data_IF_750543097445
#
_entry.id   IF_750543097445
#
_cell.length_a   1.000
_cell.length_b   1.000
_cell.length_c   1.000
_cell.angle_alpha   90.00
_cell.angle_beta   90.00
_cell.angle_gamma   90.00
#
_symmetry.space_group_name_H-M   'P 1'
#
loop_
_entity.id
_entity.type
_entity.pdbx_description
1 polymer ?
#
# COMPACT_ATOMS: atom_id res chain seq x y z
N UNK A 1 36.93 -27.34 22.47
CA UNK A 1 35.70 -27.58 21.89
C UNK A 1 34.57 -26.94 23.04
N UNK A 2 35.16 -25.75 23.34
CA UNK A 2 33.94 -25.02 24.81
C UNK A 2 34.03 -23.79 23.88
N UNK A 3 34.32 -23.26 23.07
CA UNK A 3 33.55 -21.72 22.56
C UNK A 3 32.91 -21.65 21.87
N UNK A 4 32.23 -22.93 20.88
CA UNK A 4 31.09 -22.89 20.36
C UNK A 4 29.87 -22.82 20.81
N UNK A 5 29.68 -23.25 22.56
CA UNK A 5 28.54 -23.46 23.02
C UNK A 5 28.28 -22.34 24.02
N UNK A 6 29.16 -20.87 23.74
CA UNK A 6 28.64 -19.91 24.16
C UNK A 6 28.47 -18.87 23.64
N UNK A 7 27.99 -18.84 22.20
CA UNK A 7 27.16 -17.73 21.56
C UNK A 7 25.69 -18.47 20.68
N UNK A 8 25.55 -19.78 21.72
CA UNK A 8 24.12 -20.31 21.19
C UNK A 8 23.15 -19.53 22.55
N UNK A 9 23.47 -18.86 23.76
CA UNK A 9 22.89 -18.34 24.96
C UNK A 9 22.55 -16.62 24.82
N UNK A 10 21.97 -15.84 23.79
CA UNK A 10 21.83 -14.84 23.39
C UNK A 10 20.57 -14.85 22.00
N UNK A 11 19.50 -15.66 23.04
CA UNK A 11 18.06 -14.80 22.61
C UNK A 11 17.61 -14.17 24.19
N UNK A 12 17.46 -12.75 23.94
CA UNK A 12 16.01 -12.31 24.97
C UNK A 12 16.89 -10.84 25.07
N UNK A 13 18.23 -10.51 25.21
CA UNK A 13 18.30 -8.83 25.31
C UNK A 13 17.47 -7.94 24.52
N UNK A 14 17.36 -8.41 23.08
CA UNK A 14 15.96 -7.32 22.36
C UNK A 14 14.50 -7.94 22.47
N UNK A 15 14.00 -8.46 23.21
CA UNK A 15 12.57 -9.48 23.86
C UNK A 15 13.10 -8.12 25.25
N UNK A 16 13.84 -7.78 26.15
CA UNK A 16 13.46 -7.18 26.94
C UNK A 16 14.05 -5.78 27.30
N UNK A 17 14.22 -5.55 25.81
CA UNK A 17 14.28 -3.72 25.57
C UNK A 17 12.89 -3.59 24.74
N UNK A 18 12.25 -4.24 24.73
CA UNK A 18 10.34 -3.71 24.13
C UNK A 18 9.45 -4.19 25.13
N UNK A 19 9.98 -5.00 26.23
CA UNK A 19 8.99 -5.37 27.70
C UNK A 19 9.59 -4.21 28.37
N UNK A 20 8.57 -3.27 28.65
CA UNK A 20 8.35 -2.31 29.67
C UNK A 20 9.10 -3.12 31.09
N UNK A 21 9.08 -2.09 32.56
CA UNK A 21 9.72 -2.76 33.56
C UNK A 21 8.57 -3.82 34.18
N UNK A 22 9.15 -5.21 34.48
CA UNK A 22 8.15 -6.08 35.21
C UNK A 22 7.18 -5.28 35.78
N UNK A 23 5.82 -6.02 35.74
CA UNK A 23 4.96 -5.30 36.37
C UNK A 23 4.57 -6.06 37.84
N UNK A 24 5.10 -5.33 39.15
CA UNK A 24 5.07 -6.43 40.30
C UNK A 24 3.50 -6.55 40.14
N UNK A 25 3.53 -7.49 40.09
CA UNK A 25 1.53 -8.53 40.45
C UNK A 25 0.98 -8.21 41.80
N UNK A 26 0.31 -7.02 41.15
CA UNK A 26 -0.81 -6.75 41.72
C UNK A 26 -1.72 -6.54 40.14
N UNK A 27 -2.77 -7.33 40.19
CA UNK A 27 -4.21 -6.73 38.64
C UNK A 27 -5.04 -5.95 39.21
N UNK A 28 -4.38 -4.75 39.34
CA UNK A 28 -4.99 -3.22 39.65
C UNK A 28 -6.35 -3.05 38.43
N UNK A 29 -7.19 -3.73 38.69
CA UNK A 29 -8.55 -3.74 38.33
C UNK A 29 -9.13 -2.54 38.05
N UNK A 30 -8.73 -1.54 36.57
CA UNK A 30 -9.56 -0.51 36.69
C UNK A 30 -11.29 -0.62 37.17
N UNK A 31 -11.54 0.43 37.78
CA UNK A 31 -12.84 0.53 38.14
C UNK A 31 -14.12 -0.20 36.63
N UNK A 32 -15.05 -0.92 36.42
CA UNK A 32 -15.44 -0.91 35.14
C UNK A 32 -15.95 0.12 34.46
N UNK A 33 -15.97 1.31 35.11
CA UNK A 33 -16.29 2.55 34.34
C UNK A 33 -15.43 3.24 33.50
N UNK A 34 -14.37 3.69 34.15
CA UNK A 34 -12.82 3.89 33.58
C UNK A 34 -12.26 2.73 32.73
N UNK A 35 -12.57 1.66 32.98
CA UNK A 35 -12.04 0.70 31.44
C UNK A 35 -12.71 0.71 30.48
N UNK A 36 -14.00 1.27 30.81
CA UNK A 36 -15.34 1.69 29.42
C UNK A 36 -14.63 2.79 28.85
N UNK A 37 -14.39 3.84 29.36
CA UNK A 37 -13.76 5.70 28.87
C UNK A 37 -12.79 5.23 28.55
N UNK A 38 -11.64 4.28 28.66
CA UNK A 38 -10.35 3.97 28.26
C UNK A 38 -10.92 3.33 26.94
N UNK A 39 -11.07 2.30 26.92
CA UNK A 39 -11.94 1.82 25.50
C UNK A 39 -11.94 2.15 24.41
N UNK A 40 -13.27 3.13 24.68
CA UNK A 40 -13.68 4.28 23.70
C UNK A 40 -12.64 5.53 23.53
N UNK A 41 -11.72 6.03 24.47
CA UNK A 41 -10.74 6.94 24.32
C UNK A 41 -9.90 6.33 23.12
N UNK A 42 -9.40 4.71 23.57
CA UNK A 42 -8.94 4.12 22.09
C UNK A 42 -9.33 3.98 20.83
N UNK A 43 -10.73 3.82 20.83
CA UNK A 43 -11.75 3.72 19.44
C UNK A 43 -11.68 5.67 18.70
N UNK A 44 -11.65 6.07 19.61
CA UNK A 44 -11.77 7.71 18.89
C UNK A 44 -10.44 8.02 18.65
N UNK A 45 -8.91 7.58 19.15
CA UNK A 45 -7.54 7.40 18.94
C UNK A 45 -7.18 6.79 18.09
N UNK A 46 -8.04 5.50 17.05
CA UNK A 46 -7.55 4.66 16.15
C UNK A 46 -8.47 5.25 15.36
N UNK A 47 -9.53 5.63 14.95
CA UNK A 47 -10.23 6.32 14.25
C UNK A 47 -9.43 7.48 13.30
N UNK A 48 -9.45 8.86 14.79
CA UNK A 48 -7.97 10.02 14.00
C UNK A 48 -7.61 9.39 13.64
N UNK A 49 -6.72 7.96 13.94
CA UNK A 49 -5.50 8.04 13.30
C UNK A 49 -5.48 7.66 11.88
N UNK A 50 -6.31 6.39 11.84
CA UNK A 50 -6.63 5.44 10.42
C UNK A 50 -6.95 6.73 9.65
N UNK A 51 -7.99 7.85 9.72
CA UNK A 51 -8.41 8.81 8.84
C UNK A 51 -7.12 9.93 8.94
N UNK A 52 -5.83 9.99 9.71
CA UNK A 52 -4.86 10.60 8.99
C UNK A 52 -4.12 9.75 7.89
N UNK A 53 -3.51 8.54 8.26
CA UNK A 53 -3.07 7.52 8.05
C UNK A 53 -3.90 7.62 6.26
N UNK A 54 -5.49 7.67 5.45
CA UNK A 54 -6.06 7.30 4.50
C UNK A 54 -5.58 8.73 4.03
N UNK A 55 -5.82 9.93 4.79
CA UNK A 55 -5.55 10.93 4.09
C UNK A 55 -4.37 10.97 3.69
N UNK A 56 -3.06 10.79 4.25
CA UNK A 56 -1.44 10.73 3.67
C UNK A 56 -1.28 9.46 2.21
N UNK A 57 -2.13 8.62 2.43
CA UNK A 57 -2.37 7.54 1.37
C UNK A 57 -3.02 8.22 0.22
N UNK A 58 -3.97 8.99 0.27
CA UNK A 58 -4.63 9.33 -0.85
C UNK A 58 -3.65 10.83 -1.41
N UNK A 59 -3.31 11.75 -0.14
CA UNK A 59 -2.55 12.48 -0.94
C UNK A 59 -0.83 11.91 -1.91
N UNK A 60 -0.65 10.75 -1.36
CA UNK A 60 0.44 10.17 -2.18
C UNK A 60 0.23 9.62 -3.47
N UNK A 61 -1.18 8.80 -3.83
CA UNK A 61 -1.71 8.31 -4.44
C UNK A 61 -2.08 9.78 -5.68
N UNK A 62 -2.34 10.94 -5.40
CA UNK A 62 -2.67 11.74 -6.26
C UNK A 62 -1.45 12.47 -6.55
N UNK A 63 -0.51 12.54 -6.00
CA UNK A 63 0.77 12.95 -6.24
C UNK A 63 1.90 11.81 -7.35
N UNK A 64 1.12 10.85 -7.13
CA UNK A 64 2.06 9.74 -8.52
C UNK A 64 0.93 10.08 -9.40
N UNK A 65 -0.38 10.30 -9.13
CA UNK A 65 -1.04 10.91 -10.65
C UNK A 65 -0.53 12.09 -11.50
N UNK A 66 0.04 12.97 -11.01
CA UNK A 66 0.76 13.77 -11.40
C UNK A 66 1.53 13.85 -11.97
N UNK A 67 2.76 13.08 -11.21
CA UNK A 67 4.14 12.41 -11.82
C UNK A 67 3.49 11.39 -13.35
N UNK A 68 3.14 11.14 -13.19
CA UNK A 68 2.84 9.98 -14.54
C UNK A 68 1.93 11.01 -15.33
N UNK A 69 1.28 12.06 -15.18
CA UNK A 69 0.90 12.76 -16.45
C UNK A 69 1.47 13.67 -16.80
N UNK A 70 2.89 14.29 -15.82
CA UNK A 70 3.93 14.90 -16.49
C UNK A 70 4.88 14.74 -16.89
N UNK A 71 5.16 12.97 -17.01
CA UNK A 71 6.24 12.26 -17.96
C UNK A 71 5.01 12.13 -19.31
N UNK A 72 4.13 11.46 -18.97
CA UNK A 72 3.25 11.51 -20.50
C UNK A 72 3.34 12.77 -21.12
N UNK A 73 2.96 13.83 -20.79
CA UNK A 73 3.13 15.34 -21.19
C UNK A 73 4.54 15.38 -21.74
N UNK A 74 5.83 15.27 -21.08
CA UNK A 74 6.94 15.38 -21.44
C UNK A 74 7.62 14.22 -22.65
N UNK A 75 7.26 13.40 -22.64
CA UNK A 75 7.32 11.74 -23.76
C UNK A 75 6.42 12.64 -24.73
N UNK A 76 5.64 12.81 -24.77
CA UNK A 76 3.93 13.68 -26.10
C UNK A 76 5.25 14.82 -26.38
N UNK A 77 5.44 15.35 -25.76
CA UNK A 77 6.16 17.20 -25.94
C UNK A 77 7.87 16.72 -26.68
N UNK A 78 8.54 15.94 -26.34
CA UNK A 78 9.87 15.28 -26.77
C UNK A 78 9.11 14.41 -28.30
N UNK A 79 8.48 13.81 -27.93
CA UNK A 79 7.86 13.05 -29.83
C UNK A 79 7.84 14.11 -30.32
N UNK A 80 6.78 15.15 -30.53
CA UNK A 80 6.33 16.33 -31.43
C UNK A 80 7.72 17.12 -31.68
N UNK A 81 8.51 17.16 -30.55
CA UNK A 81 9.53 18.24 -30.85
C UNK A 81 11.05 17.58 -31.87
N UNK A 82 10.76 15.82 -32.50
CA UNK A 82 11.32 15.28 -33.18
C UNK A 82 11.07 15.80 -34.58
N UNK A 83 11.72 16.04 -35.62
CA UNK A 83 11.51 16.45 -36.98
C UNK A 83 11.11 15.48 -37.95
N UNK A 84 10.03 15.36 -38.08
CA UNK A 84 10.36 13.82 -38.98
C UNK A 84 9.27 12.83 -38.24
N UNK A 85 8.53 12.99 -37.28
CA UNK A 85 7.85 12.51 -35.91
C UNK A 85 6.02 12.21 -36.53
N UNK A 86 5.87 13.14 -37.44
CA UNK A 86 4.64 12.19 -38.51
C UNK A 86 5.08 10.88 -39.62
N UNK A 87 4.60 10.10 -39.53
CA UNK A 87 5.07 8.79 -39.98
C UNK A 87 5.80 9.21 -41.47
N UNK A 88 6.77 9.22 -41.58
CA UNK A 88 7.25 9.20 -43.42
C UNK A 88 6.61 7.63 -43.85
N UNK A 89 6.55 7.71 -45.44
CA UNK A 89 5.32 6.96 -45.52
C UNK A 89 6.00 5.61 -45.82
N UNK A 90 6.85 5.62 -44.88
CA UNK A 90 8.13 3.83 -45.19
C UNK A 90 8.14 3.25 -44.03
N UNK A 91 7.74 3.45 -42.75
CA UNK A 91 7.69 3.32 -41.38
C UNK A 91 7.02 2.03 -41.45
N UNK A 92 7.39 0.83 -41.17
CA UNK A 92 6.38 -0.42 -41.22
C UNK A 92 5.30 0.18 -40.11
N UNK A 93 4.14 -0.05 -40.49
CA UNK A 93 3.27 0.34 -39.08
C UNK A 93 2.67 -0.26 -37.97
N UNK A 94 3.40 -1.58 -38.03
CA UNK A 94 3.78 -2.24 -36.79
C UNK A 94 4.64 -1.73 -35.87
N UNK A 95 5.76 -1.44 -36.33
CA UNK A 95 6.67 -0.69 -35.23
C UNK A 95 6.10 1.20 -34.83
N UNK A 96 5.22 1.57 -35.54
CA UNK A 96 4.59 2.48 -35.07
C UNK A 96 3.62 2.53 -33.97
N UNK A 97 2.93 1.26 -34.10
CA UNK A 97 1.91 0.62 -32.86
C UNK A 97 3.05 0.28 -31.92
N UNK A 98 4.17 -0.34 -32.23
CA UNK A 98 4.70 -0.88 -31.06
C UNK A 98 5.62 -0.04 -30.12
N UNK A 99 6.05 1.04 -30.72
CA UNK A 99 6.29 2.35 -30.02
C UNK A 99 5.57 3.52 -29.63
N UNK A 100 4.55 3.44 -30.00
CA UNK A 100 3.69 4.61 -29.75
C UNK A 100 2.55 4.03 -28.83
N UNK A 101 1.79 2.83 -29.03
CA UNK A 101 0.89 2.56 -28.18
C UNK A 101 0.95 1.47 -26.80
N UNK A 102 2.40 1.22 -26.47
CA UNK A 102 2.81 0.30 -24.95
C UNK A 102 3.02 2.01 -24.03
N UNK A 103 3.49 2.87 -24.23
CA UNK A 103 3.60 3.73 -23.17
C UNK A 103 2.65 4.68 -22.88
N UNK A 104 1.65 5.00 -23.69
CA UNK A 104 0.38 5.35 -23.55
C UNK A 104 -0.74 4.71 -23.10
N UNK A 105 -0.62 3.40 -23.46
CA UNK A 105 -1.93 2.49 -22.66
C UNK A 105 -0.91 1.71 -21.47
N UNK A 106 0.28 1.75 -21.03
CA UNK A 106 0.72 1.63 -19.82
C UNK A 106 0.11 2.88 -18.59
N UNK A 107 0.55 3.95 -19.31
CA UNK A 107 -0.07 5.47 -18.40
C UNK A 107 -1.08 4.85 -18.19
N UNK A 108 -2.16 4.82 -19.41
CA UNK A 108 -3.62 4.66 -18.81
C UNK A 108 -4.23 3.86 -17.90
N UNK A 109 -3.29 2.29 -17.73
CA UNK A 109 -3.27 1.60 -16.71
C UNK A 109 -2.84 1.93 -15.68
N UNK A 110 -1.61 2.65 -15.18
CA UNK A 110 -1.57 2.96 -13.90
C UNK A 110 -2.04 3.86 -13.51
N UNK A 111 -3.34 4.67 -14.33
CA UNK A 111 -4.26 5.99 -13.75
C UNK A 111 -5.37 5.45 -13.27
N UNK A 112 -5.72 4.16 -14.06
CA UNK A 112 -6.86 3.58 -13.81
C UNK A 112 -6.82 2.78 -12.30
N UNK A 113 -5.52 2.34 -12.10
CA UNK A 113 -5.11 1.45 -11.01
C UNK A 113 -4.92 2.23 -10.32
N UNK A 114 -4.35 3.91 -10.15
CA UNK A 114 -4.21 4.64 -8.83
C UNK A 114 -5.50 4.75 -8.51
N UNK A 115 -6.69 5.43 -9.87
CA UNK A 115 -7.89 5.82 -9.39
C UNK A 115 -8.81 4.40 -8.69
N UNK A 116 -8.17 3.17 -8.76
CA UNK A 116 -9.09 1.75 -7.83
C UNK A 116 -8.68 2.10 -6.62
N UNK A 117 -6.99 2.55 -6.51
CA UNK A 117 -6.58 2.37 -5.22
C UNK A 117 -7.63 3.54 -4.10
N UNK A 118 -7.64 4.80 -4.91
CA UNK A 118 -7.91 5.61 -3.97
C UNK A 118 -9.61 5.89 -3.69
N UNK A 119 -10.31 4.79 -4.20
CA UNK A 119 -11.39 4.45 -4.17
C UNK A 119 -11.42 3.24 -3.11
N UNK A 120 -10.96 2.76 -2.69
CA UNK A 120 -10.51 1.06 -2.11
C UNK A 120 -10.38 2.01 -0.61
N UNK A 121 -8.92 3.05 -0.49
CA UNK A 121 -8.71 3.37 0.38
C UNK A 121 -9.67 4.73 1.17
N UNK A 122 -10.80 5.46 0.34
CA UNK A 122 -11.47 6.45 0.65
C UNK A 122 -12.85 5.41 1.12
N UNK A 123 -13.12 3.78 0.57
CA UNK A 123 -14.29 3.26 1.00
C UNK A 123 -13.59 1.97 1.42
N UNK A 124 -13.05 1.86 2.59
CA UNK A 124 -12.41 0.80 3.48
C UNK A 124 -13.37 -0.21 3.61
N UNK A 125 -14.84 -0.25 3.30
CA UNK A 125 -15.73 -1.33 3.59
C UNK A 125 -15.92 -2.34 2.23
N UNK A 126 -15.37 -1.68 1.12
CA UNK A 126 -16.30 -2.40 -0.13
C UNK A 126 -15.23 -2.84 -0.70
N UNK A 127 -13.66 -3.62 0.10
CA UNK A 127 -12.79 -4.73 -0.55
C UNK A 127 -13.41 -6.18 -0.65
N UNK A 128 -13.93 -6.33 -1.69
CA UNK A 128 -14.76 -7.51 -2.23
C UNK A 128 -13.33 -7.73 -3.23
N UNK A 129 -13.24 -9.45 -3.33
CA UNK A 129 -12.44 -10.16 -3.51
C UNK A 129 -12.09 -9.72 -5.39
N UNK A 130 -13.60 -9.59 -6.08
CA UNK A 130 -13.60 -9.05 -7.09
C UNK A 130 -12.85 -7.58 -7.43
N UNK A 131 -12.90 -6.07 -6.89
CA UNK A 131 -12.49 -4.97 -7.14
C UNK A 131 -10.67 -5.37 -6.57
N UNK A 132 -10.35 -6.18 -5.86
CA UNK A 132 -9.57 -6.85 -5.39
C UNK A 132 -8.85 -7.33 -6.76
N UNK A 133 -9.47 -8.24 -7.39
CA UNK A 133 -8.76 -9.01 -8.36
C UNK A 133 -9.01 -8.26 -9.66
N UNK A 134 -9.50 -7.36 -9.94
CA UNK A 134 -9.68 -5.77 -11.04
C UNK A 134 -8.39 -5.51 -10.75
N UNK A 135 -8.46 -4.61 -9.53
CA UNK A 135 -6.59 -3.65 -9.32
C UNK A 135 -5.51 -4.32 -9.74
N UNK A 136 -5.48 -5.47 -9.22
CA UNK A 136 -3.98 -6.40 -9.09
C UNK A 136 -4.29 -6.11 -11.09
N UNK A 137 -4.88 -6.74 -11.64
CA UNK A 137 -4.51 -6.89 -12.67
C UNK A 137 -4.63 -5.61 -13.74
N UNK A 138 -5.24 -4.24 -13.08
CA UNK A 138 -4.78 -2.94 -13.68
C UNK A 138 -3.54 -2.82 -13.24
N UNK A 139 -3.26 -2.76 -11.97
CA UNK A 139 -2.08 -2.69 -11.31
C UNK A 139 -0.72 -3.41 -12.43
N UNK A 140 -0.76 -4.89 -12.96
CA UNK A 140 0.50 -5.18 -13.58
C UNK A 140 0.24 -5.43 -14.83
N UNK A 141 -1.13 -5.10 -15.49
CA UNK A 141 -0.70 -4.67 -16.83
C UNK A 141 0.55 -3.59 -17.30
N UNK A 142 0.65 -1.99 -16.91
CA UNK A 142 2.07 -1.57 -17.29
C UNK A 142 3.43 -2.39 -17.28
N UNK A 143 3.36 -2.93 -16.63
CA UNK A 143 4.42 -4.12 -16.33
C UNK A 143 4.70 -5.10 -18.02
N UNK A 144 3.34 -5.50 -18.30
CA UNK A 144 3.39 -6.65 -19.02
C UNK A 144 3.55 -5.67 -20.22
N UNK A 145 3.34 -4.54 -21.11
CA UNK A 145 3.18 -3.61 -22.06
C UNK A 145 4.63 -3.37 -21.99
N UNK A 146 5.22 -2.87 -20.97
CA UNK A 146 6.51 -2.79 -21.40
C UNK A 146 7.40 -3.93 -21.30
N UNK A 147 7.46 -5.11 -21.07
CA UNK A 147 8.03 -5.69 -20.85
C UNK A 147 9.46 -6.34 -22.20
N UNK A 148 8.94 -5.30 -22.85
CA UNK A 148 9.81 -5.81 -24.59
C UNK A 148 10.74 -4.35 -24.39
N UNK A 149 10.65 -3.29 -23.65
CA UNK A 149 11.60 -1.79 -23.42
C UNK A 149 12.75 -2.54 -23.44
N UNK A 150 13.81 -1.67 -24.67
CA UNK A 150 14.72 -1.79 -24.48
C UNK A 150 16.02 -1.36 -22.92
N UNK A 151 15.41 -0.50 -22.21
CA UNK A 151 16.15 0.06 -20.81
C UNK A 151 15.29 -0.33 -19.91
N UNK A 152 15.76 -1.47 -19.17
CA UNK A 152 15.34 -2.42 -18.28
C UNK A 152 15.28 -1.63 -17.07
N UNK A 153 16.33 -0.88 -16.61
CA UNK A 153 16.20 -0.50 -14.96
C UNK A 153 15.50 0.80 -15.05
N UNK A 154 15.66 1.98 -14.98
CA UNK A 154 14.45 3.00 -14.28
C UNK A 154 12.78 2.40 -15.04
N UNK A 155 12.57 2.54 -16.20
CA UNK A 155 11.59 1.88 -17.19
C UNK A 155 10.95 0.63 -16.26
N UNK A 156 11.62 0.04 -15.59
CA UNK A 156 10.81 -1.02 -14.69
C UNK A 156 10.54 -0.80 -13.39
N UNK A 157 11.02 -0.18 -13.23
CA UNK A 157 10.69 0.57 -11.74
C UNK A 157 9.61 1.27 -11.71
N UNK A 158 9.87 2.42 -12.77
CA UNK A 158 8.43 3.14 -12.98
C UNK A 158 7.25 2.75 -13.76
N UNK A 159 7.25 1.38 -13.98
CA UNK A 159 6.04 0.70 -14.50
C UNK A 159 5.57 0.09 -13.19
N UNK A 160 6.65 -0.26 -12.65
CA UNK A 160 6.11 -1.14 -11.16
C UNK A 160 5.28 -0.08 -10.09
N UNK A 161 5.19 1.14 -10.71
CA UNK A 161 4.84 1.80 -9.28
C UNK A 161 3.50 1.82 -9.27
N UNK A 162 2.20 1.23 -10.12
CA UNK A 162 0.85 0.64 -9.78
C UNK A 162 0.86 -0.49 -9.10
N UNK A 163 1.98 -1.57 -8.92
CA UNK A 163 1.79 -2.44 -8.39
C UNK A 163 2.82 -1.92 -6.92
N UNK A 164 3.56 -1.62 -6.60
CA UNK A 164 4.08 -1.07 -5.77
C UNK A 164 3.10 -0.39 -4.93
N UNK A 165 2.59 0.44 -5.28
CA UNK A 165 1.48 1.35 -4.35
C UNK A 165 0.22 0.66 -3.84
N UNK A 166 -0.49 -0.61 -4.67
CA UNK A 166 -1.01 -1.59 -4.62
C UNK A 166 -0.65 -2.12 -3.21
N UNK A 167 0.44 -2.11 -3.07
CA UNK A 167 1.42 -2.94 -1.93
C UNK A 167 1.36 -2.50 -0.81
N UNK A 168 1.79 -1.17 -0.91
CA UNK A 168 1.80 -0.17 0.21
C UNK A 168 0.40 0.24 0.62
N UNK A 169 -0.69 0.01 -0.15
CA UNK A 169 -1.95 0.64 0.79
C UNK A 169 -3.00 -0.77 0.74
N UNK A 170 -2.54 -1.63 0.57
CA UNK A 170 -3.18 -2.89 1.11
C UNK A 170 -2.44 -2.98 2.65
N UNK A 171 -1.31 -2.50 2.37
CA UNK A 171 -0.54 -2.94 3.92
C UNK A 171 -0.90 -2.43 5.11
N UNK A 172 -1.08 -0.83 4.39
CA UNK A 172 -1.68 0.13 5.43
C UNK A 172 -3.16 -0.47 5.46
N UNK A 173 -3.91 -1.11 4.95
CA UNK A 173 -5.32 -1.33 5.15
C UNK A 173 -5.64 -2.07 6.15
N UNK A 174 -4.65 -3.58 6.51
CA UNK A 174 -4.49 -4.60 6.81
C UNK A 174 -3.97 -3.89 8.08
N UNK A 175 -3.34 -3.06 8.28
CA UNK A 175 -2.94 -2.46 9.79
C UNK A 175 -3.89 -1.31 10.13
N UNK A 176 -4.67 -0.95 9.52
CA UNK A 176 -5.73 -0.21 9.83
C UNK A 176 -6.81 -1.33 10.68
N UNK A 177 -6.75 -2.41 10.55
CA UNK A 177 -7.83 -3.35 10.76
C UNK A 177 -7.15 -4.33 11.57
N UNK A 178 -6.25 -4.14 12.17
CA UNK A 178 -5.64 -5.20 13.16
C UNK A 178 -6.35 -4.62 14.85
N UNK A 179 -6.30 -3.23 14.91
CA UNK A 179 -6.24 -2.59 16.10
C UNK A 179 -7.85 -3.06 16.46
N UNK A 180 -8.95 -3.22 15.86
CA UNK A 180 -10.40 -3.21 15.66
C UNK A 180 -10.87 -4.96 16.11
N UNK A 181 -9.75 -5.99 15.84
CA UNK A 181 -10.12 -7.13 15.73
C UNK A 181 -9.72 -7.13 17.47
N UNK A 182 -8.17 -6.72 17.96
CA UNK A 182 -8.42 -6.48 19.21
C UNK A 182 -9.14 -5.84 20.11
N UNK A 183 -9.46 -5.22 19.66
CA UNK A 183 -10.72 -3.97 20.62
C UNK A 183 -11.73 -5.02 20.58
N UNK A 184 -12.40 -5.36 19.55
CA UNK A 184 -13.32 -6.75 20.12
C UNK A 184 -13.27 -7.72 20.32
N UNK A 185 -12.40 -8.42 20.57
CA UNK A 185 -11.87 -9.32 21.57
C UNK A 185 -11.31 -9.19 23.07
N UNK A 186 -11.10 -8.03 23.48
CA UNK A 186 -11.28 -7.31 24.45
C UNK A 186 -12.60 -7.25 24.80
N UNK A 187 -13.44 -6.69 24.39
CA UNK A 187 -14.53 -6.79 24.55
C UNK A 187 -15.40 -8.03 24.82
N UNK A 188 -15.19 -9.21 23.71
CA UNK A 188 -15.39 -10.67 23.82
C UNK A 188 -15.03 -11.17 25.00
N UNK A 189 -14.02 -10.96 25.68
CA UNK A 189 -13.17 -11.74 26.89
C UNK A 189 -13.87 -10.94 28.27
N UNK A 190 -14.20 -9.59 27.86
CA UNK A 190 -14.97 -9.04 29.05
C UNK A 190 -16.68 -9.32 29.59
N UNK A 191 -17.10 -9.92 28.10
CA UNK A 191 -18.51 -10.13 28.46
C UNK A 191 -18.90 -12.08 28.88
N UNK A 192 -17.39 -12.93 28.38
CA UNK A 192 -17.12 -14.02 29.21
C UNK A 192 -17.11 -14.04 30.81
N UNK A 193 -16.38 -13.09 31.01
CA UNK A 193 -16.51 -12.69 32.50
C UNK A 193 -17.55 -12.27 32.96
N UNK A 194 -18.18 -11.66 32.58
CA UNK A 194 -19.68 -10.90 33.25
C UNK A 194 -20.69 -12.38 33.15
N UNK A 195 -20.74 -13.72 32.41
CA UNK A 195 -21.11 -14.58 31.92
C UNK A 195 -21.00 -16.06 33.52
N UNK A 196 -19.66 -15.60 34.04
CA UNK A 196 -19.32 -16.64 34.70
C UNK A 196 -19.71 -16.30 36.53
#
# INVERSE_FOLDING_TARGET
>A
MEQLQNLKRRPNATKQLFRGPPLDDEPDFLPEEEQEELIESLRVANDNANDWFKFILLAFSVMEIFTHLAFAAYAWYKRASKPGSFPDHYEDPTQFFRDSTSPVAATLFSLISFGIGMAIIRDTTRIGRDSFLVWTFVSVTPLFLMMGAPEFSFELLWWSMPLLLQIVDLTSLWIMQSPDEEIIRLENSQYKLKGA
#
